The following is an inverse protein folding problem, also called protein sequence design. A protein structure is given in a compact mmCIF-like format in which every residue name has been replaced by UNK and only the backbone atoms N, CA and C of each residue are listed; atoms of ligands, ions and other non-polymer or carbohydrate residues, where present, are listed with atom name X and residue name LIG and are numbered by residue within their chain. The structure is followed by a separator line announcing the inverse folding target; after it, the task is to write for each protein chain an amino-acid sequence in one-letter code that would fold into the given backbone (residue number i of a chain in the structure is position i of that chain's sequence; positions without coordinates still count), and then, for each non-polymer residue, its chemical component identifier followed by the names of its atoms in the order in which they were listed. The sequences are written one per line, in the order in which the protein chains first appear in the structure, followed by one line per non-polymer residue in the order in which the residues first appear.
data_IF_616871306991
#
_entry.id   IF_616871306991
#
_cell.length_a   1.000
_cell.length_b   1.000
_cell.length_c   1.000
_cell.angle_alpha   90.00
_cell.angle_beta   90.00
_cell.angle_gamma   90.00
#
_symmetry.space_group_name_H-M   'P 1'
#
loop_
_entity.id
_entity.type
_entity.pdbx_description
1 polymer ?
#
# COMPACT_ATOMS: atom_id res chain seq x y z
N UNK A 1 23.98 -7.54 -0.39
CA UNK A 1 22.83 -6.78 0.00
C UNK A 1 22.36 -6.39 -0.88
N UNK A 2 20.99 -6.76 -1.07
CA UNK A 2 20.05 -6.59 -2.08
C UNK A 2 18.83 -6.24 -1.19
N UNK A 3 18.65 -4.63 -1.28
CA UNK A 3 17.48 -4.33 -0.24
C UNK A 3 16.58 -4.38 -0.66
N UNK A 4 16.04 -4.80 -2.48
CA UNK A 4 15.09 -5.01 -2.90
C UNK A 4 15.07 -6.54 -3.58
N UNK A 5 14.51 -7.73 -2.78
CA UNK A 5 14.04 -8.76 -3.60
C UNK A 5 13.18 -8.73 -4.24
N UNK A 6 13.31 -8.65 -5.74
CA UNK A 6 12.26 -9.07 -6.53
C UNK A 6 10.96 -9.13 -6.30
N UNK A 7 11.12 -10.53 -5.51
CA UNK A 7 9.96 -10.87 -4.61
C UNK A 7 9.02 -10.39 -3.58
N UNK A 8 9.59 -9.48 -3.63
CA UNK A 8 8.63 -8.97 -1.94
C UNK A 8 8.16 -7.34 -3.19
N UNK A 9 8.22 -6.92 -4.05
CA UNK A 9 7.81 -6.16 -4.95
C UNK A 9 6.49 -6.28 -5.70
N UNK A 10 6.29 -7.79 -5.92
CA UNK A 10 4.75 -8.77 -6.15
C UNK A 10 4.14 -8.11 -5.20
N UNK A 11 4.20 -7.74 -3.62
CA UNK A 11 2.97 -7.73 -2.49
C UNK A 11 2.65 -6.53 -2.99
N UNK A 12 3.52 -5.56 -3.36
CA UNK A 12 2.71 -4.10 -3.37
C UNK A 12 1.64 -3.77 -4.67
N UNK A 13 1.45 -4.56 -5.43
CA UNK A 13 0.11 -4.74 -6.57
C UNK A 13 -1.15 -5.35 -5.89
N UNK A 14 -0.56 -6.67 -4.83
CA UNK A 14 -1.64 -7.59 -4.61
C UNK A 14 -1.83 -6.92 -3.25
N UNK A 15 -1.57 -6.28 -2.44
CA UNK A 15 -2.05 -5.49 -0.95
C UNK A 15 -2.88 -4.19 -1.79
N UNK A 16 -2.16 -3.24 -2.67
CA UNK A 16 -2.70 -2.77 -3.11
C UNK A 16 -4.76 -2.94 -4.04
N UNK A 17 -5.00 -3.63 -4.35
CA UNK A 17 -5.61 -4.93 -4.75
C UNK A 17 -6.95 -4.92 -3.89
N UNK A 18 -6.24 -5.77 -3.19
CA UNK A 18 -6.74 -5.77 -1.42
C UNK A 18 -7.40 -4.96 -0.73
N UNK A 19 -6.64 -3.80 -0.73
CA UNK A 19 -7.15 -2.59 0.03
C UNK A 19 -8.14 -1.74 -0.85
N UNK A 20 -8.29 -1.83 -2.07
CA UNK A 20 -9.16 -1.42 -2.77
C UNK A 20 -10.80 -2.39 -2.70
N UNK A 21 -10.75 -3.64 -2.17
CA UNK A 21 -11.90 -4.54 -1.92
C UNK A 21 -11.87 -4.02 -0.44
N UNK A 22 -11.37 -3.81 0.02
CA UNK A 22 -11.96 -3.51 1.85
C UNK A 22 -12.24 -2.32 1.74
N UNK A 23 -12.02 -1.13 0.76
CA UNK A 23 -12.73 0.27 0.53
C UNK A 23 -14.07 -0.08 0.33
N UNK A 24 -14.18 -0.73 -0.60
CA UNK A 24 -15.16 -1.54 -1.16
C UNK A 24 -16.67 -2.06 -0.49
N UNK A 25 -15.78 -2.59 0.56
CA UNK A 25 -16.47 -3.37 1.99
C UNK A 25 -17.50 -2.15 2.34
N UNK A 26 -19.16 -2.03 2.70
CA UNK A 26 -19.65 -0.96 3.17
C UNK A 26 -19.38 -0.91 5.12
N UNK A 27 -19.03 -2.39 5.74
CA UNK A 27 -18.50 -2.50 6.63
C UNK A 27 -17.27 -2.08 7.63
N UNK A 28 -16.17 -1.82 6.63
CA UNK A 28 -14.89 -1.31 6.96
C UNK A 28 -14.66 0.11 6.67
N UNK A 29 -14.49 0.99 8.00
CA UNK A 29 -14.51 2.54 8.56
C UNK A 29 -12.98 2.25 7.52
N UNK A 30 -12.70 3.59 6.79
CA UNK A 30 -11.86 3.93 5.73
C UNK A 30 -9.93 3.76 6.86
N UNK A 31 -10.20 4.48 7.95
CA UNK A 31 -9.27 4.30 9.12
C UNK A 31 -8.60 2.99 9.53
N UNK A 32 -9.17 2.36 9.07
CA UNK A 32 -8.88 0.73 9.34
C UNK A 32 -8.36 -0.21 8.31
N UNK A 33 -8.12 0.26 7.07
CA UNK A 33 -7.40 0.05 5.97
C UNK A 33 -6.04 -0.42 5.94
N UNK A 34 -5.62 1.21 6.48
CA UNK A 34 -4.06 1.08 6.54
C UNK A 34 -3.65 -0.30 7.69
N UNK A 35 -4.43 -0.39 8.21
CA UNK A 35 -3.92 -1.47 9.86
C UNK A 35 -4.30 -2.86 9.38
N UNK A 36 -4.95 -3.32 8.53
CA UNK A 36 -5.55 -4.55 7.82
C UNK A 36 -4.17 -5.13 6.76
N UNK A 37 -3.88 -3.67 5.84
CA UNK A 37 -2.94 -4.17 4.77
C UNK A 37 -1.55 -4.16 5.19
N UNK A 38 -1.49 -3.35 6.31
CA UNK A 38 -0.16 -3.75 6.91
C UNK A 38 0.23 -4.71 7.88
N UNK A 39 -1.15 -5.52 8.68
CA UNK A 39 -1.27 -6.70 8.95
C UNK A 39 -0.85 -7.80 7.67
N UNK A 40 -1.51 -8.01 6.83
CA UNK A 40 -1.51 -8.80 5.94
C UNK A 40 -0.10 -8.75 5.04
N UNK A 41 0.53 -7.49 4.96
CA UNK A 41 1.84 -7.15 3.98
C UNK A 41 2.99 -7.70 5.39
N UNK A 42 2.91 -7.49 6.62
CA UNK A 42 3.71 -8.53 7.39
C UNK A 42 3.79 -9.77 7.58
N UNK A 43 2.20 -10.47 7.47
CA UNK A 43 2.19 -12.07 7.27
C UNK A 43 2.90 -12.34 6.27
N UNK A 44 2.20 -11.72 4.84
CA UNK A 44 2.44 -12.35 3.50
C UNK A 44 4.35 -12.50 3.67
N UNK A 45 4.85 -11.28 3.68
CA UNK A 45 6.41 -10.94 4.08
C UNK A 45 6.87 -11.89 4.56
N UNK A 46 6.66 -12.72 5.41
CA UNK A 46 7.11 -13.99 6.45
C UNK A 46 6.82 -14.92 5.41
N UNK A 47 5.60 -14.84 4.75
CA UNK A 47 5.42 -15.95 3.73
C UNK A 47 6.63 -16.15 2.87
N UNK A 48 7.02 -15.21 2.06
CA UNK A 48 7.97 -14.89 0.99
C UNK A 48 9.37 -15.04 1.69
N UNK A 49 9.94 -14.70 2.27
CA UNK A 49 10.71 -14.36 3.20
C UNK A 49 11.26 -14.83 4.52
N UNK A 50 10.43 -15.74 4.85
CA UNK A 50 10.47 -16.56 6.18
C UNK A 50 10.33 -15.77 7.28
N UNK A 51 10.44 -16.41 8.58
CA UNK A 51 10.18 -16.09 9.57
C UNK A 51 11.22 -14.97 10.27
N UNK A 52 11.60 -13.69 9.58
CA UNK A 52 12.88 -13.47 10.00
C UNK A 52 12.17 -11.54 10.29
N UNK A 53 13.01 -10.96 10.82
CA UNK A 53 13.14 -9.27 10.87
C UNK A 53 12.98 -8.59 9.25
N UNK A 54 13.80 -8.97 8.58
CA UNK A 54 13.78 -8.18 6.87
C UNK A 54 12.95 -8.61 6.28
N UNK A 55 12.01 -9.67 6.60
CA UNK A 55 10.43 -10.21 5.85
C UNK A 55 9.50 -9.33 6.37
N UNK A 56 9.51 -8.90 7.79
CA UNK A 56 8.88 -8.11 8.26
C UNK A 56 8.83 -6.52 7.63
N UNK A 57 10.17 -6.22 7.86
CA UNK A 57 10.54 -4.70 7.22
C UNK A 57 10.11 -4.79 5.66
N UNK A 58 10.46 -5.55 4.82
CA UNK A 58 10.27 -5.63 3.37
C UNK A 58 8.17 -5.76 3.37
N UNK A 59 7.34 -6.44 4.09
CA UNK A 59 6.05 -6.42 4.36
C UNK A 59 5.48 -5.48 4.71
N UNK A 60 6.13 -4.72 5.88
CA UNK A 60 5.46 -3.48 5.81
C UNK A 60 5.48 -2.11 4.67
N UNK A 61 6.99 -1.80 4.28
CA UNK A 61 7.55 -1.30 3.21
C UNK A 61 6.62 -1.45 2.04
N UNK A 62 6.29 -2.72 1.54
CA UNK A 62 5.45 -3.04 0.62
C UNK A 62 3.63 -2.24 1.19
N UNK A 63 2.98 -2.42 2.01
CA UNK A 63 1.93 -2.31 2.60
C UNK A 63 1.73 -0.47 3.03
N UNK A 64 2.92 0.13 3.18
CA UNK A 64 3.15 1.09 3.10
C UNK A 64 3.14 1.70 1.68
N UNK A 65 3.69 1.25 0.63
CA UNK A 65 3.42 1.58 -0.64
C UNK A 65 2.56 1.37 -1.47
N UNK A 66 1.63 0.65 -0.87
CA UNK A 66 0.21 0.20 -1.35
C UNK A 66 -0.42 1.34 -0.96
N UNK A 67 -0.55 1.48 0.43
CA UNK A 67 -1.89 2.64 0.49
C UNK A 67 -1.08 3.86 0.67
N UNK A 68 0.14 4.27 0.67
CA UNK A 68 0.34 5.86 0.71
C UNK A 68 0.89 6.41 -1.02
N UNK A 69 0.90 5.55 -1.43
CA UNK A 69 0.55 5.42 -3.16
C UNK A 69 -0.66 5.98 -3.98
N UNK A 70 -1.35 5.36 -3.73
CA UNK A 70 -2.75 5.77 -3.51
C UNK A 70 -3.22 7.34 -3.31
N UNK A 71 -2.40 7.46 -2.10
CA UNK A 71 -2.88 9.25 -1.33
C UNK A 71 -1.79 9.71 -2.38
N UNK A 72 -0.56 9.91 -2.61
CA UNK A 72 0.00 10.76 -3.58
C UNK A 72 -0.08 10.87 -4.94
N UNK A 73 -1.12 9.83 -5.69
CA UNK A 73 -1.38 9.72 -6.80
C UNK A 73 -3.16 10.54 -6.31
N UNK A 74 -4.03 10.44 -5.77
CA UNK A 74 -5.02 11.70 -5.77
C UNK A 74 -4.32 13.04 -5.14
N UNK A 75 -3.11 13.63 -4.35
CA UNK A 75 -2.71 14.10 -4.34
C UNK A 75 -2.26 15.03 -5.40
N UNK A 76 -1.58 14.16 -6.74
CA UNK A 76 -1.33 15.06 -7.74
C UNK A 76 -2.44 15.15 -8.82
N UNK A 77 -3.57 14.42 -8.60
CA UNK A 77 -4.64 14.98 -9.40
C UNK A 77 -5.56 16.28 -8.82
N UNK A 78 -6.12 16.01 -7.70
CA UNK A 78 -6.49 17.30 -7.24
C UNK A 78 -5.29 18.11 -7.33
N UNK A 79 -4.19 18.56 -6.82
CA UNK A 79 -3.61 19.37 -7.28
C UNK A 79 -3.50 20.18 -9.18
N UNK A 80 -3.52 19.13 -9.92
CA UNK A 80 -3.54 19.21 -11.15
C UNK A 80 -5.28 19.80 -11.40
N UNK A 81 -6.70 19.57 -10.81
CA UNK A 81 -7.34 20.24 -11.42
C UNK A 81 -7.68 21.76 -10.66
N UNK A 82 -7.25 21.76 -9.42
CA UNK A 82 -7.13 23.73 -8.58
C UNK A 82 -6.15 24.32 -9.51
N UNK A 83 -5.24 23.97 -10.44
CA UNK A 83 -3.81 24.77 -10.95
C UNK A 83 -5.31 25.12 -12.64
N UNK A 84 -5.61 24.23 -12.95
CA UNK A 84 -6.71 25.00 -14.45
C UNK A 84 -8.19 25.83 -13.94
N UNK A 85 -8.72 25.53 -12.51
CA UNK A 85 -9.65 26.33 -12.57
C UNK A 85 -9.09 27.61 -12.21
N UNK A 86 -7.70 27.84 -11.92
CA UNK A 86 -7.27 29.09 -11.15
C UNK A 86 -6.66 30.11 -12.62
N UNK A 87 -7.29 29.18 -14.06
CA UNK A 87 -6.55 29.88 -15.36
C UNK A 87 -7.84 30.09 -16.03
N UNK A 88 -9.14 29.39 -15.43
CA UNK A 88 -9.95 30.14 -16.35
C UNK A 88 -11.05 31.52 -15.60
#
# INVERSE_FOLDING_TARGET
MEYIVQDFLILVPVLYVLGLFLKGTPKVPNWLIPWIIGLLGVALGFGIGGFNVAAAIQGILAAAAAVYGNQLWKQVVNGISEHKEDKE
#
